data_IF_041833021851
#
_entry.id   IF_041833021851
#
_cell.length_a   1.000
_cell.length_b   1.000
_cell.length_c   1.000
_cell.angle_alpha   90.00
_cell.angle_beta   90.00
_cell.angle_gamma   90.00
#
_symmetry.space_group_name_H-M   'P 1'
#
loop_
_entity.id
_entity.type
_entity.pdbx_description
1 polymer ?
#
# COMPACT_ATOMS: atom_id res chain seq x y z
N UNK A 1 1.35 22.55 -1.67
CA UNK A 1 1.79 21.28 -1.96
C UNK A 1 0.80 21.36 -3.44
N UNK A 2 1.53 20.78 -4.43
CA UNK A 2 0.28 19.90 -5.63
C UNK A 2 0.14 18.94 -5.55
N UNK A 3 -0.79 18.08 -5.49
CA UNK A 3 -1.35 17.15 -5.54
C UNK A 3 -1.67 16.69 -7.16
N UNK A 4 -0.92 15.65 -7.60
CA UNK A 4 -0.86 15.16 -8.85
C UNK A 4 -0.98 13.44 -9.49
N UNK A 5 -1.68 13.29 -8.16
CA UNK A 5 -2.95 11.48 -9.20
C UNK A 5 -3.59 11.31 -7.92
N UNK A 6 -4.37 10.97 -8.32
CA UNK A 6 -5.88 9.74 -7.79
C UNK A 6 -6.08 8.88 -8.82
N UNK A 7 -5.00 7.43 -8.86
CA UNK A 7 -5.81 6.68 -9.39
C UNK A 7 -6.66 5.54 -9.45
N UNK A 8 -7.82 5.39 -9.88
CA UNK A 8 -8.86 4.62 -9.29
C UNK A 8 -8.48 3.43 -10.19
N UNK A 9 -8.29 2.18 -9.56
CA UNK A 9 -9.03 0.94 -10.39
C UNK A 9 -10.20 0.40 -10.30
N UNK A 10 -10.75 0.27 -11.37
CA UNK A 10 -12.24 -0.06 -10.86
C UNK A 10 -12.44 -1.72 -11.29
N UNK A 11 -13.35 -2.72 -10.29
CA UNK A 11 -13.29 -3.97 -9.83
C UNK A 11 -14.01 -4.91 -11.39
N UNK A 12 -12.87 -6.16 -11.25
CA UNK A 12 -13.97 -6.99 -12.46
C UNK A 12 -14.69 -7.85 -10.68
N UNK A 13 -15.61 -7.69 -11.21
CA UNK A 13 -16.56 -8.81 -10.35
C UNK A 13 -18.06 -8.63 -11.72
N UNK A 14 -17.70 -10.48 -12.42
CA UNK A 14 -19.43 -10.84 -12.98
C UNK A 14 -18.78 -12.38 -13.11
N UNK A 15 -19.75 -13.44 -12.64
CA UNK A 15 -20.61 -14.62 -12.80
C UNK A 15 -19.98 -15.21 -13.30
N UNK A 16 -20.12 -16.39 -12.09
CA UNK A 16 -20.33 -18.01 -12.20
C UNK A 16 -21.50 -18.09 -11.77
N UNK A 17 -22.35 -19.05 -12.99
CA UNK A 17 -23.11 -20.00 -12.25
C UNK A 17 -23.02 -21.28 -12.42
N UNK A 18 -23.44 -22.48 -11.71
CA UNK A 18 -22.72 -23.48 -12.07
C UNK A 18 -24.07 -24.43 -11.53
N UNK A 19 -24.35 -25.38 -12.56
CA UNK A 19 -25.46 -26.54 -12.37
C UNK A 19 -24.60 -27.65 -11.25
N UNK A 20 -24.91 -28.29 -10.80
CA UNK A 20 -24.81 -29.57 -10.10
C UNK A 20 -24.05 -30.49 -10.93
N UNK A 21 -22.68 -31.13 -11.13
CA UNK A 21 -22.64 -32.16 -11.88
C UNK A 21 -21.84 -32.95 -10.80
N UNK A 22 -22.05 -34.58 -10.70
CA UNK A 22 -21.18 -35.22 -10.05
C UNK A 22 -19.51 -35.81 -9.97
N UNK A 23 -19.07 -34.36 -9.90
CA UNK A 23 -17.43 -34.31 -10.67
C UNK A 23 -16.29 -34.62 -9.16
N UNK A 24 -16.89 -34.70 -8.08
CA UNK A 24 -15.52 -34.81 -7.03
C UNK A 24 -14.74 -35.76 -7.01
N UNK A 25 -15.12 -37.05 -7.39
CA UNK A 25 -14.33 -38.64 -7.35
C UNK A 25 -13.17 -38.00 -8.22
N UNK A 26 -13.49 -37.48 -9.23
CA UNK A 26 -12.34 -37.52 -10.85
C UNK A 26 -11.70 -35.96 -10.24
N UNK A 27 -12.00 -35.25 -10.14
CA UNK A 27 -11.57 -33.77 -9.47
C UNK A 27 -10.25 -34.49 -8.50
N UNK A 28 -11.01 -34.86 -7.63
CA UNK A 28 -9.71 -35.36 -6.56
C UNK A 28 -9.10 -35.98 -6.84
N UNK A 29 -8.96 -36.97 -7.28
CA UNK A 29 -7.49 -37.89 -8.10
C UNK A 29 -6.83 -36.71 -9.01
N UNK A 30 -7.36 -35.96 -9.83
CA UNK A 30 -6.80 -35.19 -10.64
C UNK A 30 -5.60 -33.99 -10.01
N UNK A 31 -6.35 -33.46 -8.72
CA UNK A 31 -6.13 -32.77 -8.25
C UNK A 31 -4.83 -32.74 -7.33
N UNK A 32 -5.19 -34.41 -6.31
CA UNK A 32 -4.25 -34.88 -5.95
C UNK A 32 -2.69 -35.03 -7.02
N UNK A 33 -3.42 -35.63 -8.17
CA UNK A 33 -1.81 -35.93 -9.05
C UNK A 33 -1.40 -34.56 -9.86
N UNK A 34 -2.12 -33.21 -9.64
CA UNK A 34 -1.65 -32.09 -10.12
C UNK A 34 -0.51 -31.95 -9.29
N UNK A 35 -1.44 -31.74 -7.60
CA UNK A 35 -0.48 -31.51 -6.35
C UNK A 35 0.82 -31.96 -6.26
N UNK A 36 1.08 -33.46 -7.03
CA UNK A 36 2.12 -34.28 -6.62
C UNK A 36 3.41 -33.95 -7.48
N UNK A 37 2.84 -33.83 -8.80
CA UNK A 37 3.38 -33.28 -10.15
C UNK A 37 4.39 -31.92 -9.75
N UNK A 38 3.67 -30.98 -9.36
CA UNK A 38 3.85 -29.80 -8.87
C UNK A 38 5.08 -29.19 -7.87
N UNK A 39 4.61 -30.07 -6.58
CA UNK A 39 5.61 -29.89 -5.44
C UNK A 39 7.29 -30.62 -5.64
N UNK A 40 7.23 -31.83 -6.82
CA UNK A 40 8.48 -32.31 -6.72
C UNK A 40 9.82 -31.30 -7.51
N UNK A 41 8.79 -30.20 -8.32
CA UNK A 41 10.04 -29.17 -8.76
C UNK A 41 10.14 -27.59 -8.89
N UNK A 42 8.88 -27.30 -7.68
CA UNK A 42 9.61 -26.00 -7.88
C UNK A 42 10.41 -25.78 -6.43
N UNK A 43 11.88 -25.61 -7.03
CA UNK A 43 12.59 -24.66 -5.88
C UNK A 43 12.22 -23.11 -6.19
N UNK A 44 10.62 -22.99 -4.85
CA UNK A 44 10.30 -21.40 -4.89
C UNK A 44 11.57 -21.07 -4.00
N UNK A 45 12.58 -20.50 -5.39
CA UNK A 45 13.19 -19.10 -4.66
C UNK A 45 12.72 -18.19 -3.94
N UNK A 46 12.50 -18.14 -2.52
CA UNK A 46 11.38 -17.14 -1.98
C UNK A 46 11.86 -15.76 -2.02
N UNK A 47 11.52 -14.98 -3.23
CA UNK A 47 11.46 -13.52 -3.31
C UNK A 47 12.11 -13.08 -1.86
N UNK A 48 13.11 -12.42 -1.66
CA UNK A 48 13.48 -11.66 -0.09
C UNK A 48 12.53 -10.75 0.01
N UNK A 49 12.48 -10.17 -1.37
CA UNK A 49 11.60 -8.50 -1.44
C UNK A 49 9.92 -8.94 -1.76
N UNK A 50 9.62 -10.36 -1.17
CA UNK A 50 7.82 -10.59 -1.35
C UNK A 50 7.95 -10.38 0.72
N UNK A 51 9.28 -9.59 1.68
CA UNK A 51 8.61 -9.99 2.59
C UNK A 51 8.93 -8.38 3.44
N UNK A 52 9.59 -7.19 2.35
CA UNK A 52 9.88 -5.77 2.92
C UNK A 52 8.79 -5.03 2.98
N UNK A 53 8.92 -3.90 3.82
CA UNK A 53 8.25 -3.04 3.76
C UNK A 53 8.66 -1.73 3.11
N UNK A 54 7.80 -0.75 2.75
CA UNK A 54 7.25 0.57 2.01
C UNK A 54 9.39 0.87 2.17
N UNK A 55 9.41 1.50 3.46
CA UNK A 55 11.02 2.04 3.69
C UNK A 55 11.98 1.13 3.31
N UNK A 56 11.99 -0.73 3.36
CA UNK A 56 13.15 -1.16 3.11
C UNK A 56 12.84 -1.50 1.63
N UNK A 57 11.82 -1.16 0.59
CA UNK A 57 12.09 -0.92 -0.68
C UNK A 57 12.43 -0.36 -1.31
N UNK A 58 12.26 1.33 -0.33
CA UNK A 58 13.21 2.27 -0.87
C UNK A 58 14.52 2.32 -0.91
N UNK A 59 14.70 2.16 0.49
CA UNK A 59 16.59 1.77 1.31
C UNK A 59 17.16 0.66 -0.14
N UNK A 60 16.62 -0.50 -0.13
CA UNK A 60 17.19 -1.69 -1.10
C UNK A 60 17.21 -0.98 -2.32
N UNK A 61 16.44 0.15 -3.04
CA UNK A 61 16.16 0.78 -4.55
C UNK A 61 17.62 1.96 -4.05
N UNK A 62 18.60 2.32 -3.03
CA UNK A 62 18.93 3.30 -2.80
C UNK A 62 19.17 4.68 -2.75
N UNK A 63 17.84 4.24 -1.90
CA UNK A 63 17.03 5.92 -1.88
C UNK A 63 17.14 6.10 -0.63
N UNK A 64 17.25 7.48 0.03
CA UNK A 64 16.94 7.71 1.62
C UNK A 64 15.57 7.23 1.80
N UNK A 65 14.99 6.86 3.07
CA UNK A 65 13.62 6.60 3.51
C UNK A 65 13.73 7.17 4.86
N UNK A 66 11.78 8.16 4.86
CA UNK A 66 11.64 8.36 6.12
C UNK A 66 10.22 7.97 6.83
N UNK A 67 10.27 8.08 7.99
CA UNK A 67 9.02 7.53 7.92
C UNK A 67 8.23 8.28 9.32
N UNK A 68 6.87 9.00 9.00
CA UNK A 68 6.51 9.97 9.94
C UNK A 68 5.24 9.64 10.39
N UNK A 69 4.51 9.94 11.45
CA UNK A 69 3.53 9.64 11.70
C UNK A 69 2.49 10.73 12.12
N UNK A 70 1.39 10.93 11.98
CA UNK A 70 0.04 12.03 11.87
C UNK A 70 -0.83 11.58 12.54
N UNK A 71 -0.99 12.40 13.24
CA UNK A 71 -2.64 11.99 14.11
C UNK A 71 -3.89 12.71 13.54
N UNK A 72 -5.05 12.63 13.00
CA UNK A 72 -6.37 12.91 12.67
C UNK A 72 -6.80 13.28 13.79
N UNK A 73 -7.66 14.52 13.24
CA UNK A 73 -8.59 14.92 14.31
C UNK A 73 -9.23 14.01 15.44
N UNK A 74 -9.68 13.15 14.37
CA UNK A 74 -10.42 11.93 15.46
C UNK A 74 -9.77 11.10 15.90
N UNK A 75 -8.19 10.74 15.82
CA UNK A 75 -7.62 9.96 17.30
C UNK A 75 -6.53 9.10 16.06
N UNK A 76 -6.70 8.81 14.84
CA UNK A 76 -6.05 7.73 13.85
C UNK A 76 -4.68 8.37 13.57
N UNK A 77 -3.76 7.19 13.94
CA UNK A 77 -2.60 7.46 13.61
C UNK A 77 -2.27 6.95 12.27
N UNK A 78 -1.50 7.99 11.29
CA UNK A 78 -1.47 7.49 10.00
C UNK A 78 -0.05 7.45 9.74
N UNK A 79 0.79 6.38 9.50
CA UNK A 79 2.08 6.39 8.90
C UNK A 79 2.13 7.09 7.51
N UNK A 80 2.74 8.04 7.71
CA UNK A 80 3.49 8.58 6.09
C UNK A 80 5.25 8.02 5.58
N UNK A 81 4.58 7.30 4.52
CA UNK A 81 6.47 7.01 4.06
C UNK A 81 7.11 8.21 3.08
N UNK A 82 8.04 8.89 3.11
CA UNK A 82 9.54 9.79 2.91
C UNK A 82 10.13 9.63 1.95
N UNK A 83 10.39 9.84 0.77
CA UNK A 83 12.16 9.96 0.15
C UNK A 83 12.24 11.37 0.13
N UNK A 84 13.42 11.61 0.83
CA UNK A 84 13.64 13.14 1.03
C UNK A 84 14.32 13.77 -0.43
N UNK A 85 13.60 14.64 -0.43
CA UNK A 85 14.49 15.82 -1.18
C UNK A 85 15.56 16.74 -0.51
N UNK A 86 16.39 17.32 -1.46
CA UNK A 86 16.99 18.05 -0.88
C UNK A 86 16.52 19.59 -0.55
N UNK A 87 17.32 20.68 0.24
CA UNK A 87 16.57 22.11 0.41
C UNK A 87 15.73 22.27 0.34
N UNK A 88 15.87 22.73 -1.32
CA UNK A 88 14.92 23.51 -2.02
C UNK A 88 13.56 22.45 -2.95
N UNK A 89 13.94 21.38 -2.52
CA UNK A 89 12.64 20.94 -3.07
C UNK A 89 11.66 20.37 -2.74
N UNK A 90 10.92 20.72 -3.88
CA UNK A 90 9.26 20.80 -4.08
C UNK A 90 8.61 19.17 -3.24
N UNK A 91 7.52 19.74 -2.36
CA UNK A 91 7.06 18.73 -1.92
C UNK A 91 5.67 17.98 -2.78
N UNK A 92 5.64 16.69 -2.80
CA UNK A 92 4.65 16.14 -3.58
C UNK A 92 3.93 14.95 -2.98
N UNK A 93 3.00 15.07 -2.49
CA UNK A 93 1.78 13.68 -1.83
C UNK A 93 1.52 12.96 -2.99
N UNK A 94 1.51 11.64 -3.00
CA UNK A 94 1.54 10.84 -3.26
C UNK A 94 0.40 9.77 -3.05
N UNK A 95 -1.07 9.14 -3.31
CA UNK A 95 -1.93 9.00 -2.27
C UNK A 95 -2.15 7.49 -3.18
N UNK A 96 -2.20 6.53 -2.56
CA UNK A 96 -2.88 5.21 -2.80
C UNK A 96 -4.10 4.95 -3.48
N UNK A 97 -5.00 4.23 -4.13
CA UNK A 97 -6.41 3.65 -3.78
C UNK A 97 -6.87 3.00 -3.31
N UNK A 98 -8.04 2.62 -2.88
CA UNK A 98 -8.61 1.50 -2.10
C UNK A 98 -7.73 0.21 -2.17
N UNK A 99 -8.05 -0.22 -0.95
CA UNK A 99 -7.65 -1.43 -0.22
C UNK A 99 -6.00 -1.23 -0.75
N UNK A 100 -5.21 -0.72 -0.99
CA UNK A 100 -3.74 -0.36 -1.13
C UNK A 100 -2.95 0.27 -0.50
N UNK A 101 -1.73 0.34 -0.65
CA UNK A 101 -0.80 0.78 0.72
C UNK A 101 -0.30 1.80 -0.19
N UNK A 102 1.08 2.76 0.35
CA UNK A 102 2.04 3.27 -0.10
C UNK A 102 3.08 2.12 -0.77
N UNK A 103 2.73 1.11 -0.70
CA UNK A 103 3.76 -0.01 -0.85
C UNK A 103 3.71 0.25 -2.99
N UNK A 104 2.46 0.73 -3.66
CA UNK A 104 1.89 0.42 -4.65
C UNK A 104 3.15 1.65 -5.86
N UNK A 105 3.83 2.67 -5.34
CA UNK A 105 4.45 3.60 -5.78
C UNK A 105 5.92 3.35 -5.88
N UNK A 106 6.08 2.25 -4.97
CA UNK A 106 7.76 1.73 -4.96
C UNK A 106 8.19 0.14 -5.56
N UNK A 107 7.11 -0.87 -5.83
CA UNK A 107 6.87 -2.40 -5.82
C UNK A 107 7.52 -1.97 -7.04
N UNK A 108 7.38 -1.43 -8.35
CA UNK A 108 7.80 -1.71 -9.83
C UNK A 108 9.45 -1.62 -9.50
N UNK A 109 10.23 -1.10 -8.75
CA UNK A 109 11.64 -0.47 -8.69
C UNK A 109 12.26 0.37 -8.99
N UNK A 110 13.21 0.98 -8.72
CA UNK A 110 13.92 1.92 -9.45
C UNK A 110 14.18 2.12 -11.00
N UNK A 111 13.90 3.63 -11.63
CA UNK A 111 13.54 3.68 -12.64
C UNK A 111 12.36 3.57 -13.41
N UNK A 112 11.00 2.90 -12.73
CA UNK A 112 9.67 2.62 -13.31
C UNK A 112 9.43 3.30 -12.39
N UNK A 113 9.12 2.90 -10.50
CA UNK A 113 7.80 2.93 -9.89
C UNK A 113 8.26 4.53 -10.22
N UNK A 114 6.55 5.32 -9.74
CA UNK A 114 6.34 6.30 -9.62
C UNK A 114 7.17 7.58 -8.65
N UNK A 115 7.26 7.04 -7.20
CA UNK A 115 8.13 7.55 -6.74
C UNK A 115 9.59 8.06 -6.61
N UNK A 116 10.21 6.93 -7.33
CA UNK A 116 11.40 6.78 -7.83
C UNK A 116 11.55 8.03 -8.75
N UNK A 117 10.92 7.77 -9.51
CA UNK A 117 10.63 8.69 -11.13
C UNK A 117 10.48 10.27 -10.36
N UNK A 118 9.96 10.47 -9.01
CA UNK A 118 9.81 11.55 -8.48
C UNK A 118 10.75 12.07 -7.68
N UNK A 119 11.62 11.74 -6.96
CA UNK A 119 12.63 11.55 -6.24
C UNK A 119 13.90 11.57 -7.23
N UNK A 120 13.89 11.16 -8.32
CA UNK A 120 14.97 10.97 -9.27
C UNK A 120 15.35 12.74 -10.03
N UNK A 121 13.80 12.63 -10.37
CA UNK A 121 13.49 14.61 -10.40
C UNK A 121 14.00 15.50 -9.39
N UNK A 122 14.27 15.07 -8.30
CA UNK A 122 14.62 16.65 -7.41
C UNK A 122 13.32 16.80 -6.04
N UNK A 123 12.19 15.95 -6.41
CA UNK A 123 11.11 16.29 -5.79
C UNK A 123 10.88 15.56 -4.53
N UNK A 124 10.62 16.63 -3.22
CA UNK A 124 10.75 15.85 -2.20
C UNK A 124 9.26 14.91 -1.74
N UNK A 125 9.31 13.54 -1.76
CA UNK A 125 8.31 12.70 -1.95
C UNK A 125 7.50 12.12 -0.58
N UNK A 126 6.48 12.30 -1.08
CA UNK A 126 5.72 11.97 0.86
C UNK A 126 4.15 10.79 -0.09
N UNK A 127 4.60 9.87 0.43
CA UNK A 127 3.73 9.07 0.34
C UNK A 127 2.34 7.97 1.48
N UNK A 128 1.71 9.01 1.03
CA UNK A 128 0.17 8.95 2.29
C UNK A 128 -0.20 7.28 2.76
N UNK A 129 -0.44 6.66 3.50
CA UNK A 129 -1.05 5.93 4.23
C UNK A 129 -2.69 6.17 4.18
N UNK A 130 -3.56 5.24 3.79
CA UNK A 130 -5.06 5.53 4.55
C UNK A 130 -5.07 4.97 5.96
N UNK A 131 -6.12 5.53 7.12
CA UNK A 131 -5.90 4.45 7.72
C UNK A 131 -6.83 3.44 7.96
N UNK A 132 -6.66 2.58 8.42
CA UNK A 132 -6.79 0.81 8.65
C UNK A 132 -6.09 -0.10 7.43
N UNK A 133 -5.32 0.85 6.45
CA UNK A 133 -4.21 0.17 5.43
C UNK A 133 -3.22 -0.67 6.78
N UNK A 134 -2.28 -1.40 5.84
CA UNK A 134 -1.39 -1.91 6.71
C UNK A 134 -0.06 -1.17 7.49
N UNK A 135 -0.10 0.40 7.16
CA UNK A 135 0.48 1.17 7.70
C UNK A 135 -0.17 1.86 8.48
N UNK A 136 -0.73 2.38 8.40
CA UNK A 136 -1.78 2.97 9.75
C UNK A 136 -3.58 2.41 10.24
N UNK A 137 -3.17 1.50 11.02
CA UNK A 137 -4.17 0.41 11.36
C UNK A 137 -3.59 0.91 13.26
N UNK A 138 -3.65 2.34 13.28
CA UNK A 138 -3.62 2.61 15.19
C UNK A 138 -4.44 3.76 15.15
N UNK A 139 -4.79 3.93 16.98
CA UNK A 139 -5.58 5.02 17.10
C UNK A 139 -5.34 5.23 18.61
N UNK A 140 -5.35 5.98 18.95
CA UNK A 140 -4.98 6.84 20.59
C UNK A 140 -5.87 6.23 21.52
N UNK A 141 -6.97 5.54 21.10
CA UNK A 141 -8.07 4.93 22.16
C UNK A 141 -8.54 3.52 21.55
N UNK A 142 -8.67 3.29 20.71
CA UNK A 142 -9.49 2.21 20.08
C UNK A 142 -9.06 1.70 19.85
N UNK A 143 -8.78 0.29 19.53
CA UNK A 143 -7.99 -1.02 18.92
C UNK A 143 -8.57 -1.32 17.72
N UNK A 144 -7.90 -2.09 16.80
CA UNK A 144 -8.28 -2.41 15.36
C UNK A 144 -8.88 -3.92 15.42
N UNK A 145 -8.90 -4.72 16.69
CA UNK A 145 -9.71 -5.77 17.19
C UNK A 145 -11.26 -5.20 17.61
N UNK A 146 -11.65 -3.88 17.40
CA UNK A 146 -13.07 -3.57 17.82
C UNK A 146 -13.39 -2.99 16.90
N UNK A 147 -14.86 -3.40 16.11
CA UNK A 147 -15.42 -2.89 15.46
C UNK A 147 -16.02 -1.66 15.32
N UNK A 148 -15.88 -0.55 16.47
CA UNK A 148 -15.76 0.60 16.40
C UNK A 148 -14.64 1.68 15.62
N UNK A 149 -13.68 0.97 15.39
CA UNK A 149 -12.34 1.17 14.91
C UNK A 149 -12.05 1.63 13.78
N UNK A 150 -13.47 0.31 12.99
CA UNK A 150 -13.51 0.69 11.40
C UNK A 150 -14.85 1.05 11.22
N UNK A 151 -15.65 1.57 12.15
CA UNK A 151 -16.35 2.32 11.68
C UNK A 151 -16.38 4.07 11.23
N UNK A 152 -15.47 4.51 9.90
CA UNK A 152 -15.48 5.12 9.06
C UNK A 152 -15.78 5.46 8.08
N UNK A 153 -16.13 6.76 7.46
CA UNK A 153 -16.97 7.25 5.92
C UNK A 153 -15.89 7.12 5.20
N UNK A 154 -15.85 7.01 3.97
CA UNK A 154 -14.77 7.19 2.71
C UNK A 154 -14.73 8.73 2.56
N UNK A 155 -15.63 9.49 2.83
CA UNK A 155 -14.38 11.11 3.14
C UNK A 155 -13.68 10.70 4.09
N UNK A 156 -13.47 10.06 5.25
CA UNK A 156 -12.23 10.54 6.20
C UNK A 156 -11.34 9.47 5.89
N UNK A 157 -11.10 8.64 5.02
CA UNK A 157 -10.20 7.90 4.45
C UNK A 157 -9.27 9.39 3.40
N UNK A 158 -9.55 10.33 2.83
CA UNK A 158 -9.26 11.42 2.06
C UNK A 158 -8.93 12.54 2.88
N UNK A 159 -9.64 12.46 4.57
CA UNK A 159 -9.24 13.89 5.04
C UNK A 159 -7.90 14.73 5.57
N UNK A 160 -6.87 13.50 5.68
CA UNK A 160 -5.20 13.23 5.79
C UNK A 160 -4.89 14.70 4.74
N UNK A 161 -5.40 14.93 3.64
CA UNK A 161 -5.16 15.48 2.56
C UNK A 161 -5.06 17.40 2.86
N UNK A 162 -6.24 17.47 3.56
CA UNK A 162 -6.36 19.24 4.09
C UNK A 162 -6.18 19.45 5.42
N UNK A 163 -6.21 18.48 6.23
CA UNK A 163 -6.49 19.05 8.01
C UNK A 163 -4.92 18.82 8.63
N UNK A 164 -4.00 18.37 8.34
CA UNK A 164 -2.42 17.94 9.03
C UNK A 164 -1.38 18.51 8.18
N UNK A 165 -1.18 19.45 8.67
CA UNK A 165 0.45 20.10 8.17
C UNK A 165 1.25 18.75 8.61
N UNK A 166 1.72 18.71 7.14
CA UNK A 166 2.49 17.40 6.86
C UNK A 166 4.34 18.22 7.63
N UNK A 167 4.38 17.43 8.28
CA UNK A 167 5.99 17.94 9.14
C UNK A 167 7.07 18.45 8.29
N UNK A 168 7.42 20.07 8.38
CA UNK A 168 8.41 20.36 7.72
C UNK A 168 8.22 20.98 6.24
N UNK A 169 6.69 20.84 5.92
CA UNK A 169 5.75 21.73 5.10
C UNK A 169 5.30 22.97 5.69
N UNK A 170 5.89 24.49 5.65
CA UNK A 170 4.64 25.62 5.75
C UNK A 170 3.66 25.88 4.98
N UNK A 171 2.72 25.12 5.36
CA UNK A 171 1.36 25.64 4.60
C UNK A 171 0.63 26.57 5.40
#
# INVERSE_FOLDING_TARGET
>A
MKLIGLMYLLPFCSHLSAAPINVTSEISVLIRRIIWTNWNESKIEFNTDSILDTPEMIRKAGYPAESHVVMTEDGYLLTLHRIPGGNDSLPVLVQHGLFCSSADWVVLGKGKAFAYLLADQGYDVWLGNFRGNTYSKAHIFLSPLNTTFWNFRVSQLFSVIFQTQIPGTNI
#
